data_IF_307985137219
#
_entry.id   IF_307985137219
#
_cell.length_a   1.000
_cell.length_b   1.000
_cell.length_c   1.000
_cell.angle_alpha   90.00
_cell.angle_beta   90.00
_cell.angle_gamma   90.00
#
_symmetry.space_group_name_H-M   'P 1'
#
loop_
_entity.id
_entity.type
_entity.pdbx_description
1 polymer ?
#
# COMPACT_ATOMS: atom_id res chain seq x y z
N UNK A 1 7.92 -12.30 20.24
CA UNK A 1 9.54 -12.18 18.75
C UNK A 1 8.40 -12.52 17.15
N UNK A 2 8.40 -11.60 16.67
CA UNK A 2 8.03 -11.97 15.40
C UNK A 2 8.73 -12.82 14.29
N UNK A 3 8.26 -13.54 13.79
CA UNK A 3 9.28 -14.16 12.63
C UNK A 3 9.70 -13.74 11.65
N UNK A 4 10.49 -13.39 10.71
CA UNK A 4 11.19 -13.35 9.36
C UNK A 4 10.25 -13.72 8.70
N UNK A 5 9.50 -12.74 7.96
CA UNK A 5 8.67 -13.24 6.79
C UNK A 5 9.64 -14.00 5.35
N UNK A 6 8.88 -15.04 5.15
CA UNK A 6 9.12 -16.06 3.91
C UNK A 6 9.85 -15.10 2.84
N UNK A 7 11.08 -15.23 2.43
CA UNK A 7 11.70 -14.44 1.29
C UNK A 7 11.05 -14.69 -0.09
N UNK A 8 10.08 -16.04 -0.39
CA UNK A 8 9.79 -16.29 -1.57
C UNK A 8 8.18 -15.52 -1.39
N UNK A 9 7.78 -15.11 -0.38
CA UNK A 9 6.00 -14.81 0.22
C UNK A 9 6.57 -13.09 -0.73
N UNK A 10 7.42 -13.01 -0.30
CA UNK A 10 8.09 -11.23 -0.80
C UNK A 10 7.98 -10.99 -1.84
N UNK A 11 9.09 -11.82 -2.58
CA UNK A 11 9.08 -12.07 -3.93
C UNK A 11 7.82 -11.76 -4.64
N UNK A 12 6.61 -12.99 -4.53
CA UNK A 12 5.79 -12.78 -4.74
C UNK A 12 4.76 -11.37 -4.85
N UNK A 13 4.94 -10.94 -3.67
CA UNK A 13 4.66 -9.54 -3.72
C UNK A 13 4.98 -8.66 -4.45
N UNK A 14 6.54 -8.54 -4.30
CA UNK A 14 7.41 -7.60 -5.08
C UNK A 14 6.82 -7.99 -6.92
N UNK A 15 6.43 -8.78 -7.47
CA UNK A 15 5.68 -9.31 -8.49
C UNK A 15 4.64 -8.96 -9.02
N UNK A 16 3.83 -8.55 -8.00
CA UNK A 16 2.36 -7.96 -8.47
C UNK A 16 2.49 -6.59 -8.24
N UNK A 17 0.97 -5.59 -8.15
CA UNK A 17 0.59 -4.47 -7.66
C UNK A 17 -0.91 -4.21 -7.76
N UNK A 18 -0.99 -5.19 -7.64
CA UNK A 18 -3.07 -4.68 -7.40
C UNK A 18 -3.11 -6.07 -6.12
N UNK A 19 -4.09 -5.58 -5.26
CA UNK A 19 -4.45 -6.54 -4.31
C UNK A 19 -5.45 -5.86 -3.63
N UNK A 20 -6.30 -6.83 -2.33
CA UNK A 20 -7.37 -5.90 -1.85
C UNK A 20 -6.72 -5.33 -0.44
N UNK A 21 -6.87 -4.38 0.18
CA UNK A 21 -6.45 -3.74 1.24
C UNK A 21 -7.84 -4.03 2.14
N UNK A 22 -7.78 -4.53 3.19
CA UNK A 22 -8.16 -4.78 4.73
C UNK A 22 -8.38 -3.47 5.53
N UNK A 23 -8.92 -3.42 6.26
CA UNK A 23 -8.49 -2.39 7.10
C UNK A 23 -9.96 -2.18 8.43
N UNK A 24 -9.75 -1.86 9.21
CA UNK A 24 -10.83 -2.56 10.78
C UNK A 24 -11.70 -1.48 10.80
N UNK A 25 -13.15 -1.19 10.75
CA UNK A 25 -14.05 -0.40 10.79
C UNK A 25 -14.77 -0.13 12.18
N UNK A 26 -14.97 0.78 12.16
CA UNK A 26 -15.40 0.88 13.82
C UNK A 26 -16.32 0.18 14.75
N UNK A 27 -16.67 -0.80 13.96
CA UNK A 27 -17.65 -1.88 14.59
C UNK A 27 -17.13 -3.57 14.88
N UNK A 28 -15.69 -3.25 14.02
CA UNK A 28 -14.91 -4.00 13.76
C UNK A 28 -14.85 -5.21 12.94
N UNK A 29 -15.82 -4.94 11.84
CA UNK A 29 -15.61 -5.35 10.69
C UNK A 29 -14.62 -5.11 9.90
N UNK A 30 -13.96 -6.29 9.19
CA UNK A 30 -12.83 -5.53 8.05
C UNK A 30 -13.65 -4.77 6.54
N UNK A 31 -13.18 -3.75 6.52
CA UNK A 31 -13.83 -3.14 4.71
C UNK A 31 -12.76 -3.38 4.15
N UNK A 32 -12.83 -4.01 2.66
CA UNK A 32 -11.97 -4.21 1.68
C UNK A 32 -12.33 -3.69 0.90
N UNK A 33 -11.01 -2.78 0.07
CA UNK A 33 -10.66 -1.81 -0.69
C UNK A 33 -9.65 -2.85 -1.99
N UNK A 34 -10.13 -2.45 -3.08
CA UNK A 34 -9.04 -3.16 -4.39
C UNK A 34 -7.90 -1.81 -4.59
N UNK A 35 -6.52 -1.92 -4.37
CA UNK A 35 -5.85 -1.03 -4.49
C UNK A 35 -4.63 -1.57 -5.72
N UNK A 36 -3.80 -0.19 -5.74
CA UNK A 36 -2.52 -0.35 -6.08
C UNK A 36 -1.80 -0.21 -5.03
N UNK A 37 -0.50 -0.90 -5.12
CA UNK A 37 0.92 -0.75 -3.99
C UNK A 37 1.97 -1.31 -5.03
N UNK A 38 3.02 -0.08 -4.09
CA UNK A 38 4.71 -0.56 -4.52
C UNK A 38 5.22 -1.47 -3.16
N UNK A 39 5.94 -2.04 -3.40
CA UNK A 39 6.69 -2.81 -2.72
C UNK A 39 8.38 -2.98 -2.47
N UNK A 40 8.30 -2.22 -1.24
CA UNK A 40 10.20 -1.28 -1.43
C UNK A 40 10.70 -2.46 -0.67
N UNK A 41 11.66 -3.29 -1.14
CA UNK A 41 11.96 -4.53 -0.43
C UNK A 41 13.28 -4.18 0.18
N UNK A 42 13.80 -2.94 -0.26
CA UNK A 42 15.31 -2.07 0.94
C UNK A 42 14.74 -2.12 2.22
N UNK A 43 13.13 -1.26 2.28
CA UNK A 43 12.90 -0.68 3.51
C UNK A 43 11.96 -1.73 4.00
N UNK A 44 11.39 -2.25 3.65
CA UNK A 44 10.70 -3.94 4.04
C UNK A 44 9.19 -3.29 3.91
N UNK A 45 8.79 -2.39 2.95
CA UNK A 45 7.18 -1.82 2.55
C UNK A 45 6.80 -1.63 2.10
N UNK A 46 5.21 -1.68 2.28
CA UNK A 46 4.39 -1.71 0.76
C UNK A 46 3.79 -0.02 1.25
N UNK A 47 3.58 0.48 -0.18
CA UNK A 47 3.21 1.99 -0.02
C UNK A 47 2.14 1.66 -0.90
N UNK A 48 0.68 2.38 -0.50
CA UNK A 48 -0.45 2.51 -1.28
C UNK A 48 -0.77 4.25 -0.96
N UNK A 49 -1.39 4.30 -2.33
CA UNK A 49 -2.06 5.95 -2.46
C UNK A 49 -3.43 6.00 -2.10
N UNK A 50 -3.77 6.74 -1.32
CA UNK A 50 -4.98 6.99 -0.30
C UNK A 50 -5.41 8.47 -0.80
N UNK A 51 -6.40 8.66 -0.71
CA UNK A 51 -7.16 10.47 -0.29
C UNK A 51 -7.65 10.35 0.97
N UNK A 52 -7.28 11.63 1.69
CA UNK A 52 -7.74 12.20 2.86
C UNK A 52 -8.76 11.52 3.81
N UNK A 53 -10.04 11.35 2.36
CA UNK A 53 -11.05 11.30 3.03
C UNK A 53 -12.02 10.28 2.62
N UNK A 54 -11.49 8.76 2.17
CA UNK A 54 -11.35 7.56 2.34
C UNK A 54 -11.62 6.92 3.63
N UNK A 55 -12.53 6.02 3.50
CA UNK A 55 -13.35 5.31 4.77
C UNK A 55 -11.79 4.60 5.00
N UNK A 56 -11.13 3.95 4.30
CA UNK A 56 -9.62 3.36 4.40
C UNK A 56 -8.74 3.97 5.66
N UNK A 57 -8.83 5.26 4.41
CA UNK A 57 -8.01 6.26 5.45
C UNK A 57 -8.52 6.17 7.13
N UNK A 58 -9.65 6.76 7.26
CA UNK A 58 -10.11 7.17 8.43
C UNK A 58 -9.88 5.70 9.21
N UNK A 59 -9.99 4.59 8.63
CA UNK A 59 -10.37 3.55 9.17
C UNK A 59 -8.56 3.51 9.92
N UNK A 60 -7.92 3.25 9.03
CA UNK A 60 -6.41 3.74 9.82
C UNK A 60 -6.01 4.62 10.25
N UNK A 61 -6.44 5.63 10.84
CA UNK A 61 -6.39 6.76 11.53
C UNK A 61 -6.80 6.17 13.15
N UNK A 62 -7.61 5.67 13.03
CA UNK A 62 -8.36 5.03 14.27
C UNK A 62 -7.81 3.75 14.78
N UNK A 63 -7.33 2.83 13.48
CA UNK A 63 -6.98 1.11 14.34
C UNK A 63 -5.43 1.38 13.14
N UNK A 64 -4.45 1.02 13.39
CA UNK A 64 -3.93 1.37 12.07
C UNK A 64 -3.07 0.28 11.72
N UNK A 65 -3.77 -1.08 12.08
CA UNK A 65 -3.91 -2.64 11.73
C UNK A 65 -4.70 -3.06 10.05
N UNK A 66 -3.77 -3.63 9.10
CA UNK A 66 -3.93 -3.67 8.32
C UNK A 66 -3.84 -5.17 7.37
N UNK A 67 -4.27 -5.41 6.52
CA UNK A 67 -3.72 -6.55 6.02
C UNK A 67 -4.08 -6.51 4.41
N UNK A 68 -2.90 -7.08 3.51
CA UNK A 68 -2.72 -6.84 2.02
C UNK A 68 -3.03 -8.43 1.40
N UNK A 69 -4.16 -8.57 0.86
CA UNK A 69 -4.34 -9.77 -0.15
C UNK A 69 -3.80 -9.54 -0.88
N UNK A 70 -2.79 -10.88 -2.25
CA UNK A 70 -2.35 -10.00 -3.09
C UNK A 70 -2.26 -11.44 -3.81
N UNK A 71 -2.85 -11.89 -5.10
CA UNK A 71 -3.43 -12.86 -6.06
C UNK A 71 -3.03 -12.76 -7.13
N UNK A 72 -2.15 -14.13 -8.04
CA UNK A 72 -1.89 -14.49 -9.20
C UNK A 72 -3.12 -14.48 -9.72
N UNK A 73 -2.64 -14.17 -11.67
CA UNK A 73 -3.85 -13.68 -12.34
C UNK A 73 -4.89 -15.33 -12.37
N UNK A 74 -4.52 -16.73 -12.44
CA UNK A 74 -4.99 -17.63 -12.10
C UNK A 74 -5.74 -18.30 -10.28
N UNK A 75 -5.45 -17.16 -10.07
CA UNK A 75 -6.15 -17.26 -8.50
C UNK A 75 -5.58 -18.10 -7.69
N UNK A 76 -4.94 -18.78 -7.62
CA UNK A 76 -4.29 -20.46 -6.89
C UNK A 76 -2.77 -19.99 -6.18
N UNK A 77 -2.73 -19.03 -6.40
CA UNK A 77 -1.18 -18.20 -5.79
C UNK A 77 -1.39 -17.48 -5.11
N UNK A 78 -1.23 -16.74 -4.16
CA UNK A 78 -1.43 -15.65 -3.14
C UNK A 78 -0.77 -15.73 -2.07
N UNK A 79 -0.64 -14.31 -1.24
CA UNK A 79 -0.34 -13.92 -0.04
C UNK A 79 -1.15 -13.01 0.70
N UNK A 80 -1.05 -13.20 1.81
CA UNK A 80 -1.47 -11.77 2.71
C UNK A 80 -0.35 -11.26 3.52
N UNK A 81 -0.25 -9.91 3.22
CA UNK A 81 1.21 -8.84 4.20
C UNK A 81 0.28 -8.44 5.29
N UNK A 82 0.73 -8.82 6.55
CA UNK A 82 -0.30 -8.30 7.85
C UNK A 82 0.92 -7.19 8.09
N UNK A 83 0.32 -5.50 8.95
CA UNK A 83 1.30 -5.18 9.23
C UNK A 83 0.42 -4.06 10.27
N UNK A 84 1.30 -3.11 10.50
CA UNK A 84 0.54 -1.80 11.17
C UNK A 84 0.96 -0.66 11.15
N UNK A 85 -0.04 -0.05 9.81
CA UNK A 85 0.34 0.92 8.86
C UNK A 85 0.91 2.49 9.57
N UNK A 86 1.52 3.06 9.00
CA UNK A 86 1.47 4.68 9.40
C UNK A 86 1.19 5.73 8.10
N UNK A 87 0.58 6.61 8.38
CA UNK A 87 0.44 7.30 7.18
C UNK A 87 1.27 8.62 7.41
N UNK A 88 1.71 9.14 5.65
CA UNK A 88 2.39 10.19 5.87
C UNK A 88 1.13 11.79 6.26
N UNK A 89 1.79 12.81 6.15
CA UNK A 89 1.03 13.90 6.44
C UNK A 89 -0.06 13.91 4.95
N UNK A 90 -0.71 14.56 4.31
CA UNK A 90 -1.50 14.58 3.05
C UNK A 90 -0.68 15.66 2.47
N UNK A 91 -0.41 15.47 1.14
CA UNK A 91 -0.14 16.57 0.33
C UNK A 91 -0.84 17.82 0.34
N UNK A 92 0.40 18.79 0.61
CA UNK A 92 0.21 20.36 0.69
C UNK A 92 1.01 20.81 -0.61
N UNK A 93 1.62 20.73 -0.64
CA UNK A 93 2.64 21.76 -1.64
C UNK A 93 2.96 20.52 -2.76
N UNK A 94 3.33 20.94 -3.76
CA UNK A 94 3.40 19.88 -5.25
C UNK A 94 4.82 19.11 -4.99
N UNK A 95 6.11 19.62 -4.06
CA UNK A 95 7.27 19.16 -3.67
C UNK A 95 7.89 18.83 -2.33
N UNK A 96 6.43 18.87 -1.86
CA UNK A 96 6.87 18.04 -0.35
C UNK A 96 7.09 16.90 -0.08
N UNK A 97 7.31 16.32 0.83
CA UNK A 97 7.86 15.10 1.01
C UNK A 97 6.98 13.53 0.70
N UNK A 98 5.67 14.06 1.12
CA UNK A 98 4.46 13.26 0.49
C UNK A 98 4.32 13.32 -0.62
N UNK A 99 4.41 14.45 -1.40
CA UNK A 99 4.62 14.20 -2.85
C UNK A 99 5.83 13.38 -3.35
N UNK A 100 6.51 13.39 -2.60
CA UNK A 100 8.41 12.69 -3.47
C UNK A 100 7.67 11.62 -3.05
N UNK A 101 7.16 10.99 -2.19
CA UNK A 101 6.85 9.59 -2.23
C UNK A 101 6.03 9.44 -3.10
N UNK A 102 5.10 9.43 -2.89
CA UNK A 102 3.72 9.59 -3.97
C UNK A 102 4.40 9.41 -5.61
N UNK A 103 5.59 10.24 -6.14
CA UNK A 103 6.17 10.10 -7.19
C UNK A 103 6.63 8.76 -7.32
N UNK A 104 7.58 8.25 -6.16
CA UNK A 104 7.91 6.74 -5.91
C UNK A 104 7.21 5.88 -6.04
N UNK A 105 5.84 5.86 -5.69
CA UNK A 105 4.92 5.14 -5.46
C UNK A 105 4.33 4.32 -6.83
N UNK A 106 4.29 5.78 -7.75
CA UNK A 106 3.60 5.90 -9.24
C UNK A 106 4.41 5.17 -10.05
N UNK A 107 5.80 5.22 -9.80
CA UNK A 107 6.65 5.34 -11.21
C UNK A 107 7.29 3.33 -10.76
N UNK A 108 6.65 3.02 -8.98
CA UNK A 108 6.40 1.95 -9.15
C UNK A 108 5.49 0.74 -9.57
N UNK A 109 4.62 1.43 -9.41
CA UNK A 109 3.41 0.74 -10.12
C UNK A 109 3.55 0.94 -11.93
N UNK A 110 3.85 2.26 -12.51
CA UNK A 110 3.10 2.51 -13.62
C UNK A 110 4.26 2.89 -14.45
N UNK A 111 5.58 2.97 -13.73
CA UNK A 111 7.05 3.47 -14.50
C UNK A 111 6.76 5.34 -14.63
N UNK A 112 7.75 5.68 -15.51
CA UNK A 112 7.22 7.02 -15.92
C UNK A 112 6.10 7.53 -16.10
N UNK A 113 5.94 9.12 -15.38
CA UNK A 113 4.31 9.69 -15.78
C UNK A 113 4.91 10.57 -16.97
N UNK A 114 4.14 11.09 -18.26
CA UNK A 114 4.37 11.80 -18.82
C UNK A 114 4.43 12.96 -18.82
N UNK A 115 3.74 13.90 -17.61
CA UNK A 115 4.19 15.08 -17.25
C UNK A 115 3.84 15.37 -15.56
N UNK A 116 5.24 15.24 -15.06
CA UNK A 116 5.14 14.94 -13.49
C UNK A 116 4.87 15.74 -12.71
N UNK A 117 4.57 17.13 -13.87
CA UNK A 117 4.11 18.63 -12.99
C UNK A 117 2.91 18.54 -12.80
N UNK A 118 1.92 18.06 -13.63
CA UNK A 118 0.39 17.62 -13.45
C UNK A 118 0.17 16.68 -12.25
N UNK A 119 0.82 15.86 -12.57
CA UNK A 119 0.84 14.74 -11.31
C UNK A 119 0.73 15.39 -9.86
N UNK A 120 1.94 15.89 -9.83
CA UNK A 120 2.39 16.83 -8.25
C UNK A 120 1.48 17.61 -8.15
N UNK A 121 0.91 18.21 -8.62
CA UNK A 121 -0.53 19.15 -8.89
C UNK A 121 -1.48 18.12 -8.77
N UNK A 122 -1.57 17.08 -8.95
CA UNK A 122 -3.13 16.98 -8.76
C UNK A 122 -3.01 15.76 -7.74
N UNK A 123 -1.75 15.76 -6.77
CA UNK A 123 -1.83 14.92 -5.50
C UNK A 123 -2.21 16.16 -4.51
N UNK A 124 -2.14 16.70 -4.23
CA UNK A 124 -2.55 18.29 -3.69
C UNK A 124 -4.09 18.03 -3.95
N UNK A 125 -4.39 18.62 -5.52
CA UNK A 125 -5.40 18.57 -5.35
C UNK A 125 -6.20 17.82 -4.79
N UNK A 126 -5.85 17.09 -4.97
CA UNK A 126 -7.01 15.44 -4.57
C UNK A 126 -6.44 14.89 -2.82
N UNK A 127 -5.97 15.49 -2.12
CA UNK A 127 -5.59 15.53 -0.64
C UNK A 127 -5.12 14.39 -1.01
N UNK A 128 -4.20 13.55 -1.57
CA UNK A 128 -3.45 12.38 -1.53
C UNK A 128 -2.66 12.50 -0.35
N UNK A 129 -2.24 11.25 0.30
CA UNK A 129 -1.31 10.55 1.14
C UNK A 129 -1.03 9.49 0.73
N UNK A 130 0.38 8.86 1.62
CA UNK A 130 0.75 7.81 0.79
C UNK A 130 0.30 6.68 2.71
N UNK A 131 -0.13 5.44 2.22
CA UNK A 131 -0.31 4.54 3.57
C UNK A 131 0.71 3.65 3.39
N UNK A 132 2.05 3.65 4.68
CA UNK A 132 3.37 2.56 4.54
C UNK A 132 2.66 1.88 5.29
N UNK A 133 2.96 0.66 4.68
CA UNK A 133 2.70 -0.82 5.54
C UNK A 133 3.79 -1.84 5.70
N UNK A 134 4.49 -1.58 6.93
CA UNK A 134 5.94 -2.53 6.85
C UNK A 134 5.08 -3.53 7.29
N UNK A 135 5.82 -5.00 6.71
CA UNK A 135 5.73 -6.13 6.63
C UNK A 135 6.09 -6.61 8.10
N UNK A 136 5.21 -6.75 8.75
CA UNK A 136 5.21 -7.80 10.17
C UNK A 136 5.51 -9.28 10.17
N UNK A 137 4.02 -9.15 9.10
CA UNK A 137 3.72 -11.00 8.93
C UNK A 137 3.20 -11.51 7.81
N UNK A 138 3.63 -12.90 7.37
CA UNK A 138 3.24 -13.07 5.77
C UNK A 138 2.45 -14.43 5.88
N UNK A 139 1.29 -14.78 5.11
CA UNK A 139 1.14 -16.35 5.07
C UNK A 139 0.68 -16.30 3.89
N UNK A 140 0.17 -17.31 3.20
CA UNK A 140 -0.04 -17.36 2.13
C UNK A 140 0.46 -19.10 1.12
N UNK A 141 0.09 -19.24 -0.09
CA UNK A 141 0.44 -20.36 -1.37
C UNK A 141 0.88 -20.04 -2.50
N UNK A 142 1.99 -20.47 -2.70
CA UNK A 142 2.82 -20.74 -3.70
C UNK A 142 2.79 -21.84 -4.60
N UNK A 143 3.16 -21.17 -5.83
CA UNK A 143 3.02 -22.63 -6.49
C UNK A 143 3.95 -24.22 -6.00
N UNK A 144 3.01 -25.21 -6.09
CA UNK A 144 3.47 -26.51 -5.79
C UNK A 144 4.65 -27.00 -6.20
#
# INVERSE_FOLDING_TARGET
MTATPDPRLLDFVAGQHWGVLATLKGDGRPQLSNIGYAYDPAAGVVRISVTADRAKTRNLQRDPRASLHVTSADFWTWVVVEGTANLTPVAADPHDGTVEELVAYYRGVNGEHPDWDDYRQAMVAERRLVVRLPVEHTYGQLPG
#
